data_IF_632964066251
#
_entry.id   IF_632964066251
#
_cell.length_a   1.000
_cell.length_b   1.000
_cell.length_c   1.000
_cell.angle_alpha   90.00
_cell.angle_beta   90.00
_cell.angle_gamma   90.00
#
_symmetry.space_group_name_H-M   'P 1'
#
loop_
_entity.id
_entity.type
_entity.pdbx_description
1 polymer ?
#
# COMPACT_ATOMS: atom_id res chain seq x y z
N UNK A 1 17.75 -8.51 0.41
CA UNK A 1 18.96 -8.00 0.81
C UNK A 1 18.74 -6.71 0.19
N UNK A 2 19.99 -5.74 1.55
CA UNK A 2 19.78 -4.80 1.38
C UNK A 2 21.04 -3.92 1.01
N UNK A 3 21.58 -4.84 0.08
CA UNK A 3 23.16 -4.47 -0.44
C UNK A 3 23.38 -3.97 -1.59
N UNK A 4 24.18 -2.56 -1.92
CA UNK A 4 24.29 -2.09 -2.78
C UNK A 4 25.35 -2.46 -4.23
N UNK A 5 25.11 -2.95 -5.19
CA UNK A 5 25.98 -3.74 -6.22
C UNK A 5 26.39 -2.85 -7.21
N UNK A 6 27.87 -2.97 -7.79
CA UNK A 6 27.96 -2.53 -8.70
C UNK A 6 28.33 -3.51 -9.82
N UNK A 7 27.17 -2.93 -10.64
CA UNK A 7 27.08 -3.69 -11.91
C UNK A 7 27.59 -2.96 -13.25
N UNK A 8 27.97 -3.57 -14.61
CA UNK A 8 28.36 -3.61 -15.53
C UNK A 8 27.68 -3.99 -16.84
N UNK A 9 27.79 -3.24 -17.94
CA UNK A 9 27.10 -3.65 -19.28
C UNK A 9 27.41 -5.15 -19.70
N UNK A 10 26.52 -5.87 -19.42
CA UNK A 10 26.27 -6.84 -20.07
C UNK A 10 25.83 -8.21 -18.47
N UNK A 11 26.14 -7.23 -17.39
CA UNK A 11 25.31 -8.11 -16.48
C UNK A 11 23.95 -8.40 -16.32
N UNK A 12 23.37 -9.35 -15.67
CA UNK A 12 21.71 -9.57 -15.59
C UNK A 12 21.51 -9.98 -14.26
N UNK A 13 20.35 -9.14 -13.60
CA UNK A 13 19.95 -9.08 -12.77
C UNK A 13 18.79 -10.09 -12.74
N UNK A 14 18.61 -10.93 -11.63
CA UNK A 14 17.36 -12.38 -11.63
C UNK A 14 16.75 -11.74 -10.53
N UNK A 15 15.27 -11.73 -10.06
CA UNK A 15 14.50 -11.56 -9.29
C UNK A 15 13.76 -12.95 -9.16
N UNK A 16 13.97 -12.92 -7.84
CA UNK A 16 13.45 -14.69 -7.61
C UNK A 16 11.42 -14.15 -6.80
N UNK A 17 10.85 -15.20 -6.49
CA UNK A 17 9.86 -14.96 -5.98
C UNK A 17 10.16 -14.06 -4.58
N UNK A 18 9.22 -13.55 -3.79
CA UNK A 18 9.02 -13.13 -2.44
C UNK A 18 9.73 -14.57 -1.38
N UNK A 19 10.13 -14.16 -0.55
CA UNK A 19 10.61 -15.10 0.48
C UNK A 19 9.58 -14.74 1.41
N UNK A 20 9.56 -13.22 1.55
CA UNK A 20 9.03 -12.74 2.99
C UNK A 20 8.21 -11.65 2.44
N UNK A 21 7.30 -11.05 2.78
CA UNK A 21 6.40 -9.68 2.04
C UNK A 21 6.03 -9.90 0.97
N UNK A 22 5.52 -8.57 0.36
CA UNK A 22 4.79 -8.72 -1.23
C UNK A 22 5.27 -7.86 -1.96
N UNK A 23 6.56 -7.16 -1.69
CA UNK A 23 7.02 -5.89 -2.26
C UNK A 23 8.19 -6.49 -2.48
N UNK A 24 8.89 -6.06 -3.49
CA UNK A 24 10.36 -5.62 -3.37
C UNK A 24 10.65 -3.97 -4.02
N UNK A 25 11.89 -3.85 -3.89
CA UNK A 25 12.46 -1.85 -4.29
C UNK A 25 13.80 -2.02 -4.89
N UNK A 26 13.72 -1.65 -6.29
CA UNK A 26 15.02 -1.69 -6.66
C UNK A 26 15.59 -0.41 -7.03
N UNK A 27 16.74 0.30 -6.20
CA UNK A 27 16.90 1.87 -6.68
C UNK A 27 18.17 1.77 -7.37
N UNK A 28 18.72 2.57 -8.12
CA UNK A 28 19.73 2.88 -8.83
C UNK A 28 20.64 4.13 -8.57
N UNK A 29 21.68 3.92 -8.71
CA UNK A 29 22.21 4.75 -8.55
C UNK A 29 22.98 5.96 -9.19
N UNK A 30 21.90 5.99 -10.46
CA UNK A 30 21.63 6.96 -11.24
C UNK A 30 20.39 7.60 -11.39
N UNK A 31 19.73 8.58 -11.44
CA UNK A 31 18.54 8.79 -11.43
C UNK A 31 18.33 8.35 -12.88
N UNK A 32 16.68 7.99 -13.30
CA UNK A 32 16.32 7.62 -14.10
C UNK A 32 15.84 8.87 -15.45
N UNK A 33 16.31 7.72 -16.23
CA UNK A 33 15.76 9.38 -17.89
C UNK A 33 14.20 9.26 -17.33
N UNK A 34 13.34 9.45 -16.78
CA UNK A 34 11.65 9.59 -16.66
C UNK A 34 10.94 10.56 -16.52
N UNK A 35 10.12 11.62 -16.93
CA UNK A 35 9.57 12.44 -17.43
C UNK A 35 8.99 12.74 -15.82
N UNK A 36 9.45 14.19 -15.20
CA UNK A 36 8.71 14.73 -13.85
C UNK A 36 7.40 15.54 -14.06
N UNK A 37 6.33 14.60 -13.37
CA UNK A 37 4.41 15.07 -13.72
C UNK A 37 4.74 15.32 -12.57
N UNK A 38 4.26 16.89 -12.39
CA UNK A 38 3.70 17.71 -10.75
C UNK A 38 4.79 17.47 -9.89
N UNK A 39 6.13 17.47 -10.03
CA UNK A 39 6.92 16.97 -9.14
C UNK A 39 7.04 15.78 -8.56
N UNK A 40 6.74 14.73 -9.45
CA UNK A 40 6.29 12.94 -8.86
C UNK A 40 7.07 12.57 -10.19
N UNK A 41 8.04 11.47 -9.64
CA UNK A 41 8.59 10.56 -10.66
C UNK A 41 7.66 9.46 -10.55
N UNK A 42 6.63 8.72 -9.81
CA UNK A 42 5.48 8.19 -9.76
C UNK A 42 4.97 7.69 -10.51
N UNK A 43 4.45 6.55 -11.04
CA UNK A 43 3.55 6.17 -12.18
C UNK A 43 2.36 5.83 -11.46
N UNK A 44 1.05 6.60 -12.14
CA UNK A 44 -0.43 6.50 -11.25
C UNK A 44 -1.27 5.81 -12.86
N UNK A 45 -0.82 4.29 -12.65
CA UNK A 45 -1.42 3.34 -13.88
C UNK A 45 -2.74 3.54 -14.35
N UNK A 46 -3.61 3.92 -13.17
CA UNK A 46 -5.19 4.31 -13.76
C UNK A 46 -5.44 5.65 -14.55
N UNK A 47 -4.81 6.53 -14.22
CA UNK A 47 -4.52 8.01 -15.29
C UNK A 47 -3.90 7.65 -16.27
N UNK A 48 -3.20 6.46 -16.14
CA UNK A 48 -2.04 6.82 -17.08
C UNK A 48 -0.79 7.86 -17.35
N UNK A 49 -0.49 7.89 -15.99
CA UNK A 49 0.74 9.09 -15.92
C UNK A 49 1.86 8.88 -14.92
N UNK A 50 3.23 9.86 -15.78
CA UNK A 50 3.82 9.73 -14.64
C UNK A 50 4.51 8.02 -15.00
N UNK A 51 5.84 8.37 -14.35
CA UNK A 51 6.41 6.84 -14.27
C UNK A 51 7.32 6.80 -15.78
N UNK A 52 7.34 5.34 -16.10
CA UNK A 52 7.66 5.29 -17.45
C UNK A 52 6.47 4.93 -18.11
N UNK A 53 6.22 6.10 -19.04
CA UNK A 53 5.02 5.66 -19.58
C UNK A 53 3.73 5.87 -19.30
N UNK A 54 3.69 5.97 -18.05
CA UNK A 54 2.12 5.82 -16.96
C UNK A 54 1.35 4.48 -16.99
N UNK A 55 2.40 3.58 -17.16
CA UNK A 55 1.93 2.44 -16.98
C UNK A 55 3.26 1.52 -16.48
N UNK A 56 2.86 -0.05 -16.00
CA UNK A 56 3.28 -0.92 -15.64
C UNK A 56 4.11 -1.45 -16.64
N UNK A 57 5.57 -1.81 -15.89
CA UNK A 57 6.74 -2.31 -17.01
C UNK A 57 6.10 -3.73 -17.72
N UNK A 58 7.14 -3.61 -18.64
CA UNK A 58 6.62 -5.00 -19.99
C UNK A 58 7.63 -5.41 -20.40
N UNK A 59 7.70 -6.37 -20.27
CA UNK A 59 9.35 -7.55 -20.97
C UNK A 59 9.55 -6.51 -22.32
N UNK A 60 11.22 -6.29 -22.21
CA UNK A 60 11.89 -5.79 -23.56
C UNK A 60 11.52 -3.69 -23.20
N UNK A 61 11.24 -3.06 -22.38
CA UNK A 61 11.33 -1.93 -21.82
C UNK A 61 12.91 -1.77 -21.26
N UNK A 62 13.34 -0.54 -22.40
CA UNK A 62 14.24 -0.06 -22.08
C UNK A 62 14.10 1.45 -21.08
N UNK A 63 14.76 1.69 -20.06
CA UNK A 63 14.88 2.42 -19.15
C UNK A 63 16.33 2.99 -19.39
N UNK A 64 16.25 3.77 -19.36
CA UNK A 64 17.78 4.90 -19.28
C UNK A 64 17.53 5.49 -18.09
N UNK A 65 19.27 5.65 -17.79
CA UNK A 65 19.76 6.43 -16.33
C UNK A 65 20.56 7.55 -16.81
N UNK A 66 19.74 9.10 -16.15
CA UNK A 66 20.96 10.29 -16.33
C UNK A 66 22.51 10.05 -15.69
N UNK A 67 23.49 10.41 -16.50
CA UNK A 67 25.03 10.62 -16.31
C UNK A 67 24.62 11.03 -14.81
N UNK A 68 25.34 10.40 -13.98
CA UNK A 68 25.88 11.77 -12.27
C UNK A 68 26.77 11.23 -11.74
N UNK A 69 27.28 11.91 -10.71
CA UNK A 69 28.46 11.65 -10.24
C UNK A 69 28.47 10.43 -9.24
N UNK A 70 29.18 9.33 -9.72
CA UNK A 70 29.16 8.18 -9.21
C UNK A 70 29.33 8.08 -7.50
N UNK A 71 28.13 6.76 -7.22
CA UNK A 71 27.97 6.47 -5.85
C UNK A 71 29.10 5.82 -5.40
N UNK A 72 29.98 4.75 -6.35
CA UNK A 72 30.92 4.04 -6.26
C UNK A 72 31.51 3.69 -4.72
N UNK A 73 31.69 4.64 -4.20
CA UNK A 73 32.34 4.59 -2.59
C UNK A 73 30.97 3.79 -2.29
N UNK A 74 29.81 3.74 -2.07
CA UNK A 74 29.04 2.86 -1.13
C UNK A 74 28.61 1.29 -1.65
N UNK A 75 29.43 0.79 -3.09
CA UNK A 75 29.40 -0.24 -3.27
C UNK A 75 29.83 -0.86 -2.31
N UNK A 76 29.01 -2.61 -2.18
CA UNK A 76 29.45 -3.74 -1.05
C UNK A 76 28.76 -3.02 0.21
N UNK A 77 28.43 -1.68 0.69
CA UNK A 77 27.45 -1.61 1.59
C UNK A 77 26.13 -2.17 1.73
N UNK A 78 25.84 -2.68 3.28
CA UNK A 78 24.31 -2.94 3.58
C UNK A 78 23.59 -2.28 4.22
N UNK A 79 22.67 -2.10 4.46
CA UNK A 79 21.40 -1.42 5.05
C UNK A 79 21.59 -2.49 6.48
N UNK A 80 21.45 -1.77 7.58
CA UNK A 80 20.99 -2.46 8.74
C UNK A 80 19.70 -2.32 9.01
N UNK A 81 19.19 -1.56 8.19
CA UNK A 81 17.35 -1.96 8.71
C UNK A 81 17.16 -2.71 8.78
N UNK A 82 16.21 -3.62 9.97
CA UNK A 82 15.45 -4.39 10.48
C UNK A 82 14.17 -4.13 10.00
N UNK A 83 13.47 -4.80 9.07
CA UNK A 83 12.34 -4.49 8.54
C UNK A 83 11.20 -5.37 9.20
N UNK A 84 11.60 -6.75 9.66
CA UNK A 84 10.77 -7.56 10.58
C UNK A 84 10.34 -6.72 11.31
N UNK A 85 8.93 -6.37 11.40
CA UNK A 85 8.01 -5.79 12.54
C UNK A 85 7.66 -7.25 12.90
N UNK A 86 7.90 -7.43 14.59
CA UNK A 86 7.67 -9.13 14.94
C UNK A 86 6.06 -8.99 15.56
N UNK A 87 5.36 -7.59 14.93
CA UNK A 87 4.28 -7.15 16.23
C UNK A 87 3.06 -7.13 14.76
N UNK A 88 1.90 -8.01 15.03
CA UNK A 88 1.31 -7.64 13.86
C UNK A 88 -0.32 -6.75 13.97
N UNK A 89 0.00 -6.34 14.99
CA UNK A 89 -1.21 -5.39 16.15
C UNK A 89 -1.09 -4.17 15.18
N UNK A 90 -2.71 -3.89 14.68
CA UNK A 90 -3.27 -2.87 14.05
C UNK A 90 -4.06 -2.11 15.49
N UNK A 91 -3.12 -0.92 15.52
CA UNK A 91 -4.46 -0.50 16.60
C UNK A 91 -5.54 0.38 15.92
N UNK A 92 -6.64 0.93 16.15
CA UNK A 92 -7.35 1.19 15.26
C UNK A 92 -8.30 2.14 16.28
N UNK A 93 -8.97 3.56 15.99
CA UNK A 93 -9.51 4.35 16.55
C UNK A 93 -10.94 4.56 16.05
N UNK A 94 -11.78 4.79 16.79
CA UNK A 94 -13.47 4.57 16.78
C UNK A 94 -13.77 5.33 15.48
N UNK A 95 -14.38 5.13 14.28
CA UNK A 95 -14.90 6.10 13.42
C UNK A 95 -16.14 6.60 13.62
N UNK A 96 -16.19 8.11 12.50
CA UNK A 96 -17.43 8.93 13.47
C UNK A 96 -18.79 8.02 12.44
N UNK A 97 -19.04 6.87 12.57
CA UNK A 97 -20.41 6.16 12.09
C UNK A 97 -20.20 4.72 13.48
N UNK A 98 -19.45 5.10 14.08
CA UNK A 98 -19.35 3.42 15.20
C UNK A 98 -20.46 3.24 16.08
N UNK A 99 -21.46 4.46 16.30
CA UNK A 99 -22.52 4.04 16.62
C UNK A 99 -23.68 3.32 15.62
N UNK A 100 -23.11 3.09 14.36
CA UNK A 100 -24.46 2.29 13.16
C UNK A 100 -24.01 0.39 13.50
N UNK A 101 -23.35 0.41 14.21
CA UNK A 101 -22.83 -1.07 14.63
C UNK A 101 -23.12 -1.33 15.58
N UNK A 102 -23.29 -3.00 15.81
CA UNK A 102 -23.80 -3.78 17.02
C UNK A 102 -22.49 -3.92 17.87
N UNK A 103 -22.63 -4.12 18.90
CA UNK A 103 -21.49 -4.40 19.79
C UNK A 103 -20.81 -5.86 19.27
N UNK A 104 -21.51 -6.82 18.85
CA UNK A 104 -21.05 -7.96 18.13
C UNK A 104 -20.15 -7.78 17.19
N UNK A 105 -20.64 -6.63 15.89
CA UNK A 105 -19.87 -6.04 14.55
C UNK A 105 -18.35 -5.51 15.05
N UNK A 106 -18.55 -4.49 16.61
CA UNK A 106 -17.56 -4.49 16.96
C UNK A 106 -16.43 -5.08 17.33
N UNK A 107 -17.08 -6.76 18.12
CA UNK A 107 -15.48 -7.14 18.57
C UNK A 107 -15.43 -7.96 17.34
N UNK A 108 -16.45 -8.48 16.72
CA UNK A 108 -16.02 -9.05 15.17
C UNK A 108 -14.38 -8.87 14.50
N UNK A 109 -14.79 -7.31 14.37
CA UNK A 109 -13.47 -6.34 13.99
C UNK A 109 -12.43 -6.86 14.48
N UNK A 110 -12.23 -6.70 15.57
CA UNK A 110 -11.08 -7.06 16.38
C UNK A 110 -10.70 -8.31 17.12
N UNK A 111 -11.31 -9.28 16.54
CA UNK A 111 -11.31 -10.85 17.39
C UNK A 111 -10.94 -11.63 16.21
N UNK A 112 -11.21 -11.35 15.08
CA UNK A 112 -11.55 -12.34 14.17
C UNK A 112 -10.28 -11.83 13.06
N UNK A 113 -10.14 -12.73 12.25
CA UNK A 113 -9.03 -12.89 11.57
C UNK A 113 -9.44 -12.50 10.05
N UNK A 114 -8.67 -11.75 9.51
CA UNK A 114 -9.32 -11.13 8.37
C UNK A 114 -8.64 -11.57 6.84
N UNK A 115 -8.27 -11.87 5.85
CA UNK A 115 -7.82 -12.08 4.83
C UNK A 115 -7.35 -10.96 3.74
N UNK A 116 -6.83 -10.24 3.18
CA UNK A 116 -6.41 -9.18 2.00
C UNK A 116 -7.10 -10.22 1.04
N UNK A 117 -7.88 -9.61 0.05
CA UNK A 117 -8.61 -10.48 -1.25
C UNK A 117 -7.71 -9.70 -2.26
N UNK A 118 -7.65 -10.59 -3.68
CA UNK A 118 -6.80 -10.16 -4.57
C UNK A 118 -7.88 -9.06 -5.12
N UNK A 119 -8.95 -8.44 -5.09
CA UNK A 119 -9.33 -7.33 -5.31
C UNK A 119 -8.59 -6.09 -5.20
N UNK A 120 -7.83 -6.06 -4.02
CA UNK A 120 -7.06 -5.41 -3.18
C UNK A 120 -6.05 -4.89 -4.11
N UNK A 121 -6.16 -3.09 -4.14
CA UNK A 121 -5.53 -2.12 -4.90
C UNK A 121 -5.16 -1.29 -4.18
N UNK A 122 -4.51 0.26 -5.17
CA UNK A 122 -3.51 1.27 -4.75
C UNK A 122 -5.15 2.21 -3.56
N UNK A 123 -6.06 2.05 -3.63
CA UNK A 123 -7.21 2.54 -3.10
C UNK A 123 -7.40 2.05 -1.80
N UNK A 124 -7.54 0.85 -1.57
CA UNK A 124 -7.94 0.01 -0.40
C UNK A 124 -7.50 -1.31 -0.36
N UNK A 125 -7.47 -2.11 0.60
CA UNK A 125 -7.40 -3.48 1.54
C UNK A 125 -8.42 -3.74 1.21
N UNK A 126 -9.51 -4.61 0.93
CA UNK A 126 -10.92 -5.13 0.38
C UNK A 126 -10.73 -6.40 1.42
N UNK A 127 -10.95 -6.51 2.51
CA UNK A 127 -10.92 -7.86 3.60
C UNK A 127 -12.39 -8.29 3.40
N UNK A 128 -11.51 -9.70 3.63
CA UNK A 128 -12.74 -11.40 3.65
C UNK A 128 -12.85 -11.81 5.00
N UNK A 129 -13.82 -12.15 5.82
CA UNK A 129 -13.72 -12.90 7.45
C UNK A 129 -14.75 -12.43 7.71
N UNK A 130 -15.27 -12.51 9.05
CA UNK A 130 -16.88 -11.98 9.57
C UNK A 130 -17.20 -11.34 9.03
N UNK A 131 -18.46 -11.20 8.63
CA UNK A 131 -19.68 -9.86 8.38
C UNK A 131 -19.35 -9.05 9.44
N UNK A 132 -19.76 -7.85 9.01
CA UNK A 132 -19.94 -6.69 10.16
C UNK A 132 -20.76 -5.53 9.49
N UNK A 133 -21.53 -5.60 8.65
CA UNK A 133 -22.36 -5.18 7.98
C UNK A 133 -23.18 -3.93 9.45
N UNK A 134 -23.61 -2.80 9.08
CA UNK A 134 -24.40 -1.77 9.74
C UNK A 134 -25.87 -2.06 10.09
N UNK A 135 -26.20 -2.13 11.06
CA UNK A 135 -27.98 -2.33 11.49
C UNK A 135 -28.57 -1.84 10.65
N UNK A 136 -28.54 -0.70 10.07
CA UNK A 136 -29.20 -0.29 8.83
C UNK A 136 -28.61 0.27 7.85
N UNK A 137 -28.43 0.86 7.66
CA UNK A 137 -27.51 1.09 5.92
C UNK A 137 -25.94 1.39 5.69
N UNK A 138 -25.07 1.06 5.00
CA UNK A 138 -23.65 1.32 4.86
C UNK A 138 -24.05 2.70 3.84
N UNK A 139 -24.77 3.14 3.27
CA UNK A 139 -25.13 4.07 2.67
C UNK A 139 -25.45 5.63 3.45
N UNK A 140 -24.02 5.84 2.98
CA UNK A 140 -24.60 7.53 3.92
C UNK A 140 -24.68 8.52 3.19
N UNK A 141 -25.02 10.44 2.96
CA UNK A 141 -24.00 11.13 2.34
C UNK A 141 -22.28 11.32 2.22
N UNK A 142 -22.12 11.57 1.41
CA UNK A 142 -20.30 11.47 0.96
C UNK A 142 -20.55 12.63 1.79
N UNK A 143 -19.25 12.27 2.51
CA UNK A 143 -17.98 13.10 3.46
C UNK A 143 -16.42 12.78 3.00
N UNK A 144 -15.98 13.28 3.62
CA UNK A 144 -14.06 13.25 3.41
C UNK A 144 -13.98 12.09 3.86
N UNK A 145 -12.81 11.43 3.85
CA UNK A 145 -12.52 9.99 4.24
C UNK A 145 -10.95 10.29 4.58
N UNK A 146 -10.77 10.01 5.61
CA UNK A 146 -9.34 10.24 6.06
C UNK A 146 -8.24 8.40 5.35
N UNK A 147 -7.03 8.80 5.49
CA UNK A 147 -6.39 7.58 5.37
C UNK A 147 -5.96 6.66 6.42
N UNK A 148 -6.09 5.42 5.99
CA UNK A 148 -6.58 4.45 6.82
C UNK A 148 -7.99 4.19 7.24
N UNK A 149 -9.01 5.09 7.14
CA UNK A 149 -10.30 4.57 7.54
C UNK A 149 -10.73 3.24 7.09
N UNK A 150 -11.60 2.87 7.75
CA UNK A 150 -12.20 1.34 7.77
C UNK A 150 -13.32 1.51 6.67
N UNK A 151 -14.16 1.49 6.08
CA UNK A 151 -15.19 1.48 5.53
C UNK A 151 -16.14 0.34 5.65
N UNK A 152 -17.12 0.42 5.45
CA UNK A 152 -17.97 -1.33 5.96
C UNK A 152 -19.58 -0.77 5.08
N UNK A 153 -19.00 -1.31 3.45
CA UNK A 153 -20.20 -1.18 2.49
C UNK A 153 -21.67 -2.96 3.24
N UNK A 154 -22.50 -2.49 2.42
CA UNK A 154 -23.86 -3.06 2.88
C UNK A 154 -23.73 -4.62 2.49
N UNK A 155 -22.28 -5.08 1.74
CA UNK A 155 -21.95 -6.51 2.06
C UNK A 155 -21.37 -7.09 3.22
N UNK A 156 -20.83 -6.02 4.50
CA UNK A 156 -20.22 -6.45 5.54
C UNK A 156 -18.98 -6.48 5.62
N UNK A 157 -17.81 -6.69 4.32
CA UNK A 157 -16.82 -7.04 4.16
C UNK A 157 -15.91 -5.61 3.92
N UNK A 158 -14.81 -5.26 5.43
CA UNK A 158 -14.39 -4.09 5.74
C UNK A 158 -13.19 -3.53 4.31
N UNK A 159 -13.34 -2.46 4.41
CA UNK A 159 -12.77 -1.56 3.47
C UNK A 159 -11.29 -0.85 3.86
N UNK A 160 -10.05 -0.89 4.32
CA UNK A 160 -9.43 0.05 4.76
C UNK A 160 -8.65 0.66 3.28
N UNK A 161 -9.13 1.57 4.05
CA UNK A 161 -8.98 3.10 2.81
C UNK A 161 -6.87 3.60 2.71
N UNK A 162 -6.52 3.71 1.09
CA UNK A 162 -4.80 3.55 1.25
C UNK A 162 -4.38 5.30 0.40
N UNK A 163 -3.60 5.02 0.42
CA UNK A 163 -3.06 6.27 0.02
C UNK A 163 -3.78 6.65 -1.76
N UNK A 164 -3.98 5.83 -2.52
CA UNK A 164 -5.00 6.46 -3.93
C UNK A 164 -6.30 6.27 -3.51
N UNK A 165 -6.73 5.84 -2.30
CA UNK A 165 -8.76 6.64 -1.68
C UNK A 165 -8.91 7.24 -2.11
N UNK A 166 -10.47 7.50 -2.57
CA UNK A 166 -10.96 8.71 -2.88
C UNK A 166 -11.06 10.10 -1.83
N UNK A 167 -11.24 11.10 -2.15
CA UNK A 167 -11.31 11.75 -1.28
C UNK A 167 -12.89 12.24 -0.28
N UNK A 168 -13.84 11.77 -1.05
CA UNK A 168 -15.10 11.59 -0.15
C UNK A 168 -15.69 10.42 -0.60
N UNK A 169 -16.26 9.70 0.51
CA UNK A 169 -16.71 8.65 0.63
C UNK A 169 -18.19 8.62 0.81
N UNK A 170 -19.18 7.26 0.55
CA UNK A 170 -20.46 7.24 0.61
C UNK A 170 -20.73 6.21 1.81
N UNK A 171 -20.17 5.13 2.56
CA UNK A 171 -20.15 4.33 2.84
C UNK A 171 -19.67 4.96 4.95
N UNK A 172 -20.23 4.02 5.52
CA UNK A 172 -20.09 4.12 6.92
C UNK A 172 -18.59 3.80 7.26
N UNK A 173 -18.00 4.26 8.14
CA UNK A 173 -16.84 4.09 9.03
C UNK A 173 -17.18 3.90 10.22
N UNK A 174 -16.12 2.73 10.37
CA UNK A 174 -16.41 1.85 11.27
C UNK A 174 -15.07 2.28 12.64
N UNK A 175 -13.85 2.49 12.31
CA UNK A 175 -13.24 2.64 12.70
C UNK A 175 -11.99 3.44 11.27
N UNK A 176 -10.99 4.01 11.90
CA UNK A 176 -9.58 4.62 11.69
C UNK A 176 -8.11 3.93 11.93
N UNK A 177 -7.33 3.40 11.27
CA UNK A 177 -6.44 2.63 11.79
C UNK A 177 -5.55 3.59 11.56
N UNK A 178 -4.52 4.15 12.79
CA UNK A 178 -3.72 4.79 13.39
C UNK A 178 -2.34 5.11 12.95
N UNK A 179 -1.68 6.28 12.38
CA UNK A 179 -0.81 6.55 11.42
C UNK A 179 0.59 5.73 11.73
N UNK A 180 0.68 4.95 12.95
CA UNK A 180 1.78 4.54 13.08
C UNK A 180 1.62 2.70 12.74
N UNK A 181 0.07 2.51 12.84
CA UNK A 181 -0.15 1.32 12.43
C UNK A 181 -0.45 0.80 10.93
N UNK A 182 -0.83 1.99 10.84
CA UNK A 182 -0.83 2.09 9.23
C UNK A 182 0.74 2.29 8.11
N UNK A 183 1.46 2.65 8.71
CA UNK A 183 2.68 1.87 8.03
C UNK A 183 3.33 0.84 8.35
N UNK A 184 2.86 0.28 9.41
CA UNK A 184 2.94 -1.10 9.96
C UNK A 184 2.07 -2.24 8.68
N UNK A 185 1.01 -1.78 8.42
CA UNK A 185 0.16 -2.58 7.60
C UNK A 185 0.69 -2.23 6.13
N UNK A 186 1.25 -1.34 5.92
CA UNK A 186 1.94 -0.85 4.11
C UNK A 186 3.05 -2.48 4.25
N UNK A 187 3.66 -2.83 5.05
CA UNK A 187 4.94 -3.35 5.36
C UNK A 187 4.47 -4.74 5.12
N UNK A 188 3.36 -5.05 5.75
CA UNK A 188 2.59 -6.91 5.91
C UNK A 188 1.87 -7.12 5.03
N UNK A 189 1.77 -6.26 3.10
CA UNK A 189 0.98 -6.41 2.38
C UNK A 189 1.68 -7.55 1.68
N UNK A 190 1.07 -9.27 2.60
CA UNK A 190 1.20 -9.94 1.82
C UNK A 190 0.20 -10.77 0.99
#
# INVERSE_FOLDING_TARGET
SQIIYGVKPGDILEIGNAITGARGYITFGQPLDIPLIADSYSTHTRSKMGGYKGRSLKKDDVIQTIEHPSYKKNIGRASQINLANKDNVIHIIEGPQIASFSEEAKSKLTENEYVISEMSDRMGFRLKGENIAPEESADIISEPVALGSIQVPNDGNPIILLNDKQTVGGYTKIATVTPVSYTHLRAHET
#
